data_IF_167106969770
#
_entry.id   IF_167106969770
#
_cell.length_a   1.000
_cell.length_b   1.000
_cell.length_c   1.000
_cell.angle_alpha   90.00
_cell.angle_beta   90.00
_cell.angle_gamma   90.00
#
_symmetry.space_group_name_H-M   'P 1'
#
loop_
_entity.id
_entity.type
_entity.pdbx_description
1 polymer ?
#
# COMPACT_ATOMS: atom_id res chain seq x y z
N UNK A 1 -18.37 -35.47 19.79
CA UNK A 1 -17.05 -34.66 20.72
C UNK A 1 -16.17 -34.39 19.60
N UNK A 2 -15.60 -35.46 18.77
CA UNK A 2 -14.30 -34.91 17.63
C UNK A 2 -14.77 -33.65 16.96
N UNK A 3 -15.91 -33.39 16.59
CA UNK A 3 -16.05 -32.15 15.91
C UNK A 3 -15.69 -30.80 15.95
N UNK A 4 -16.25 -31.02 17.93
CA UNK A 4 -16.18 -29.83 18.86
C UNK A 4 -14.18 -29.23 18.77
N UNK A 5 -14.01 -30.46 18.81
CA UNK A 5 -12.21 -30.44 19.29
C UNK A 5 -11.22 -29.89 18.18
N UNK A 6 -12.03 -30.14 16.62
CA UNK A 6 -11.09 -29.53 15.81
C UNK A 6 -11.91 -28.40 15.21
N UNK A 7 -12.73 -27.60 15.88
CA UNK A 7 -13.19 -26.38 16.23
C UNK A 7 -12.41 -25.23 16.68
N UNK A 8 -11.87 -26.11 17.74
CA UNK A 8 -11.30 -25.84 19.17
C UNK A 8 -9.61 -25.44 18.96
N UNK A 9 -9.28 -26.75 17.57
CA UNK A 9 -7.66 -26.14 17.32
C UNK A 9 -7.76 -25.23 15.97
N UNK A 10 -8.62 -25.43 15.14
CA UNK A 10 -8.98 -24.06 14.45
C UNK A 10 -8.65 -22.65 15.07
N UNK A 11 -9.75 -22.33 15.79
CA UNK A 11 -9.79 -21.11 16.91
C UNK A 11 -8.25 -20.58 17.22
N UNK A 12 -7.90 -21.78 18.25
CA UNK A 12 -6.44 -21.42 18.38
C UNK A 12 -5.66 -20.88 17.17
N UNK A 13 -5.62 -21.60 16.06
CA UNK A 13 -4.84 -21.69 14.90
C UNK A 13 -4.81 -19.78 14.21
N UNK A 14 -6.26 -19.35 14.47
CA UNK A 14 -6.47 -17.92 14.18
C UNK A 14 -5.82 -17.07 14.69
N UNK A 15 -5.96 -17.36 16.32
CA UNK A 15 -5.93 -16.07 17.40
C UNK A 15 -3.85 -16.19 16.96
N UNK A 16 -3.12 -17.10 16.56
CA UNK A 16 -1.69 -16.85 16.49
C UNK A 16 -1.57 -16.26 15.29
N UNK A 17 -1.88 -16.02 14.09
CA UNK A 17 -2.20 -15.67 12.88
C UNK A 17 -2.46 -14.18 13.34
N UNK A 18 -3.28 -13.96 14.29
CA UNK A 18 -4.14 -12.62 14.15
C UNK A 18 -2.79 -12.01 15.04
N UNK A 19 -2.70 -12.51 16.02
CA UNK A 19 -0.83 -11.69 16.89
C UNK A 19 -0.01 -11.89 16.07
N UNK A 20 0.83 -12.74 14.93
CA UNK A 20 2.05 -12.22 14.16
C UNK A 20 1.40 -11.36 13.21
N UNK A 21 0.26 -11.39 12.79
CA UNK A 21 0.04 -10.11 11.85
C UNK A 21 0.09 -8.74 12.67
N UNK A 22 -0.56 -8.60 13.65
CA UNK A 22 -0.16 -7.38 15.05
C UNK A 22 0.78 -7.65 14.93
N UNK A 23 1.88 -8.17 15.50
CA UNK A 23 2.98 -8.19 16.03
C UNK A 23 3.91 -7.31 14.62
N UNK A 24 3.69 -7.97 13.38
CA UNK A 24 4.29 -7.74 12.23
C UNK A 24 3.83 -6.09 11.97
N UNK A 25 2.95 -5.31 12.16
CA UNK A 25 1.33 -4.32 11.48
C UNK A 25 2.55 -3.48 12.54
N UNK A 26 2.80 -3.86 13.53
CA UNK A 26 3.60 -2.79 14.67
C UNK A 26 4.89 -2.33 14.65
N UNK A 27 5.70 -3.70 14.23
CA UNK A 27 7.51 -3.32 14.07
C UNK A 27 7.01 -2.39 12.44
N UNK A 28 5.82 -2.55 11.48
CA UNK A 28 5.96 -1.22 10.26
C UNK A 28 5.79 0.14 11.00
N UNK A 29 4.72 0.16 11.67
CA UNK A 29 4.70 1.01 12.46
C UNK A 29 5.36 2.03 13.18
N UNK A 30 6.53 1.39 13.57
CA UNK A 30 7.51 1.68 14.93
C UNK A 30 8.76 1.97 13.71
N UNK A 31 8.82 1.44 12.67
CA UNK A 31 9.88 1.65 11.62
C UNK A 31 9.41 2.99 10.46
N UNK A 32 8.34 3.21 10.43
CA UNK A 32 7.99 4.40 10.14
C UNK A 32 7.59 5.70 11.48
N UNK A 33 7.66 5.31 12.33
CA UNK A 33 7.87 6.30 13.93
C UNK A 33 9.52 6.49 13.34
N UNK A 34 10.28 5.73 13.35
CA UNK A 34 11.89 6.31 13.56
C UNK A 34 12.15 6.62 12.36
N UNK A 35 11.59 6.09 10.83
CA UNK A 35 12.04 7.72 9.38
C UNK A 35 10.89 7.42 8.83
N UNK A 36 9.77 8.54 9.08
CA UNK A 36 8.89 8.37 8.54
C UNK A 36 8.58 8.59 7.20
N UNK A 37 7.72 8.29 6.57
CA UNK A 37 7.51 8.64 4.87
C UNK A 37 7.67 9.57 4.44
N UNK A 38 7.76 9.92 3.18
CA UNK A 38 8.28 11.37 2.56
C UNK A 38 6.81 11.94 2.75
N UNK A 39 5.75 11.35 2.13
CA UNK A 39 4.69 11.70 2.34
C UNK A 39 3.61 10.53 3.01
N UNK A 40 2.41 11.30 3.07
CA UNK A 40 1.19 10.70 3.93
C UNK A 40 0.44 9.40 2.21
N UNK A 41 0.47 7.86 2.71
CA UNK A 41 -0.42 7.17 1.83
C UNK A 41 -1.99 7.78 1.18
N UNK A 42 -2.83 8.58 2.44
CA UNK A 42 -3.94 9.60 1.49
C UNK A 42 -3.62 10.16 0.54
N UNK A 43 -2.29 10.98 0.90
CA UNK A 43 -2.23 12.51 0.33
C UNK A 43 -1.78 11.68 -1.07
N UNK A 44 -1.33 10.41 -1.34
CA UNK A 44 -0.74 9.46 -2.38
C UNK A 44 -2.06 8.92 -3.32
N UNK A 45 -2.84 8.39 -2.44
CA UNK A 45 -4.50 8.28 -3.28
C UNK A 45 -5.33 9.27 -3.80
N UNK A 46 -5.34 10.12 -3.40
CA UNK A 46 -5.80 11.47 -3.56
C UNK A 46 -5.45 11.87 -5.02
N UNK A 47 -3.76 11.92 -4.93
CA UNK A 47 -3.04 12.77 -5.91
C UNK A 47 -3.40 11.48 -7.11
N UNK A 48 -3.31 10.43 -7.08
CA UNK A 48 -3.58 9.03 -7.87
C UNK A 48 -4.85 9.01 -8.56
N UNK A 49 -6.07 9.64 -7.91
CA UNK A 49 -7.27 9.45 -8.12
C UNK A 49 -7.63 10.73 -8.65
N UNK A 50 -6.88 11.65 -8.74
CA UNK A 50 -6.83 13.08 -9.82
C UNK A 50 -6.37 12.96 -11.16
N UNK A 51 -5.48 12.52 -11.09
CA UNK A 51 -4.60 12.21 -12.18
C UNK A 51 -4.50 10.88 -13.00
N UNK A 52 -5.25 9.71 -12.28
CA UNK A 52 -5.27 8.44 -13.09
C UNK A 52 -6.91 8.37 -13.51
N UNK A 53 -7.61 8.56 -14.25
CA UNK A 53 -9.03 8.84 -13.90
C UNK A 53 -9.24 7.32 -14.49
N UNK A 54 -8.74 6.41 -15.10
CA UNK A 54 -8.85 5.02 -15.37
C UNK A 54 -9.39 4.43 -13.54
N UNK A 55 -8.80 4.69 -13.05
CA UNK A 55 -8.71 4.07 -11.59
C UNK A 55 -10.36 3.90 -11.43
N UNK A 56 -11.31 4.88 -11.42
CA UNK A 56 -12.78 4.71 -11.49
C UNK A 56 -13.31 4.04 -12.30
N UNK A 57 -12.73 3.46 -13.64
CA UNK A 57 -13.23 2.32 -14.62
C UNK A 57 -13.01 1.33 -14.08
N UNK A 58 -12.39 1.02 -13.19
CA UNK A 58 -12.34 -0.05 -12.38
C UNK A 58 -13.20 -0.84 -11.86
N UNK A 59 -13.35 -1.98 -12.49
CA UNK A 59 -14.85 -2.95 -11.76
C UNK A 59 -14.37 -3.55 -10.60
N UNK A 60 -13.41 -3.20 -9.52
CA UNK A 60 -13.28 -3.04 -8.47
C UNK A 60 -13.83 -2.11 -7.33
N UNK A 61 -14.88 -2.33 -6.21
CA UNK A 61 -15.20 -1.92 -5.65
C UNK A 61 -14.25 -0.82 -4.65
N UNK A 62 -12.95 -1.22 -4.23
CA UNK A 62 -11.98 -0.07 -3.88
C UNK A 62 -10.76 -0.03 -4.93
N UNK A 63 -11.34 0.93 -5.92
CA UNK A 63 -10.13 0.73 -7.15
C UNK A 63 -8.62 1.28 -6.40
N UNK A 64 -8.55 2.08 -5.36
CA UNK A 64 -7.44 2.51 -4.72
C UNK A 64 -7.29 2.06 -3.22
N UNK A 65 -6.55 0.97 -2.65
CA UNK A 65 -6.61 0.53 -1.18
C UNK A 65 -5.69 0.82 -0.69
N UNK A 66 -5.50 1.91 0.39
CA UNK A 66 -4.18 1.88 1.29
C UNK A 66 -3.91 1.04 1.89
N UNK A 67 -2.37 1.52 2.43
CA UNK A 67 -1.36 0.43 3.06
C UNK A 67 -0.58 1.59 3.69
N UNK A 68 -0.23 0.29 4.91
CA UNK A 68 0.59 1.60 6.01
C UNK A 68 1.72 2.35 5.30
N UNK A 69 2.06 1.94 4.55
CA UNK A 69 3.78 2.32 3.69
C UNK A 69 3.27 3.28 2.00
N UNK A 70 1.58 3.19 1.85
CA UNK A 70 1.46 3.46 0.22
C UNK A 70 0.31 3.09 -0.32
N UNK A 71 0.17 3.07 -1.59
CA UNK A 71 -1.45 2.38 -1.95
C UNK A 71 -1.02 1.16 -2.92
N UNK A 72 -2.35 0.53 -2.84
CA UNK A 72 -2.51 -0.46 -4.15
C UNK A 72 -3.22 0.00 -5.35
N UNK A 73 -2.71 0.77 -6.59
CA UNK A 73 -3.52 0.97 -7.48
C UNK A 73 -4.07 -0.31 -8.40
N UNK A 74 -5.05 -0.61 -8.51
CA UNK A 74 -5.91 -1.33 -8.87
C UNK A 74 -6.22 -1.64 -10.45
N UNK A 75 -5.38 -0.92 -11.43
CA UNK A 75 -4.92 -1.13 -13.00
C UNK A 75 -2.97 -2.17 -13.13
N UNK A 76 -3.75 -2.60 -14.55
CA UNK A 76 -2.40 -3.50 -14.91
C UNK A 76 -1.47 -2.70 -14.74
N UNK A 77 0.15 -3.23 -14.57
CA UNK A 77 1.14 -2.43 -13.72
C UNK A 77 1.60 -2.27 -15.41
N UNK A 78 1.64 -3.02 -16.08
CA UNK A 78 2.56 -3.08 -17.91
C UNK A 78 1.75 -2.04 -18.08
N UNK A 79 0.65 -1.55 -18.33
CA UNK A 79 -0.17 -0.58 -18.94
C UNK A 79 0.14 0.85 -18.23
N UNK A 80 -0.10 0.72 -17.45
CA UNK A 80 0.09 1.91 -16.04
C UNK A 80 1.18 2.70 -15.13
N UNK A 81 2.22 1.36 -15.00
CA UNK A 81 3.14 2.31 -13.89
C UNK A 81 3.88 3.42 -14.40
N UNK A 82 3.75 3.78 -15.63
CA UNK A 82 4.36 5.10 -16.15
C UNK A 82 3.84 5.95 -15.70
N UNK A 83 2.30 5.88 -16.07
CA UNK A 83 1.39 7.16 -15.96
C UNK A 83 1.31 7.46 -14.35
N UNK A 84 1.08 6.06 -13.22
CA UNK A 84 1.14 6.33 -11.76
C UNK A 84 2.73 6.93 -11.54
N UNK A 85 3.51 6.43 -12.12
CA UNK A 85 5.00 7.32 -11.51
C UNK A 85 4.58 8.90 -12.06
N UNK A 86 4.36 9.28 -13.04
CA UNK A 86 4.32 10.67 -13.47
C UNK A 86 3.46 11.71 -12.62
N UNK A 87 2.74 10.74 -11.53
CA UNK A 87 1.71 11.96 -10.76
C UNK A 87 2.57 12.75 -10.36
N UNK A 88 2.49 14.06 -10.28
CA UNK A 88 3.19 15.08 -9.96
C UNK A 88 2.53 15.64 -8.26
N UNK A 89 3.16 16.31 -7.73
CA UNK A 89 2.37 16.99 -6.05
C UNK A 89 2.98 18.54 -6.22
N UNK A 90 2.12 19.28 -5.69
CA UNK A 90 1.96 20.32 -5.23
C UNK A 90 3.60 21.50 -5.81
N UNK A 91 4.42 20.26 -4.42
CA UNK A 91 5.80 20.51 -4.45
C UNK A 91 6.59 20.10 -5.64
N UNK A 92 6.18 19.98 -7.10
CA UNK A 92 6.69 19.85 -8.12
C UNK A 92 7.64 18.47 -8.15
N UNK A 93 7.06 17.62 -7.54
CA UNK A 93 7.97 16.33 -6.96
C UNK A 93 7.13 15.17 -7.60
N UNK A 94 7.57 14.51 -8.64
CA UNK A 94 6.53 12.98 -8.89
C UNK A 94 6.86 12.00 -8.12
N UNK A 95 5.72 11.51 -8.27
CA UNK A 95 5.70 10.16 -7.60
C UNK A 95 6.60 8.83 -7.78
N UNK A 96 7.44 8.69 -8.66
CA UNK A 96 8.21 7.68 -8.90
C UNK A 96 9.44 8.13 -8.65
N UNK A 97 9.67 9.87 -7.99
CA UNK A 97 10.91 9.80 -7.47
C UNK A 97 11.11 9.46 -5.91
N UNK A 98 9.75 9.78 -5.36
CA UNK A 98 9.41 9.45 -3.77
C UNK A 98 8.57 8.10 -3.29
N UNK A 99 8.38 7.49 -4.38
CA UNK A 99 7.99 5.95 -4.03
C UNK A 99 8.41 5.13 -5.54
N UNK A 100 8.76 3.63 -4.67
CA UNK A 100 8.90 2.59 -5.12
C UNK A 100 7.90 2.09 -6.37
N UNK A 101 7.27 2.02 -7.40
CA UNK A 101 6.53 1.38 -8.29
C UNK A 101 6.95 0.23 -8.78
N UNK A 102 5.74 -1.17 -8.28
CA UNK A 102 5.88 -2.60 -8.54
C UNK A 102 4.38 -3.22 -8.62
N UNK A 103 5.01 -4.59 -9.86
CA UNK A 103 3.82 -4.95 -9.46
C UNK A 103 3.88 -5.51 -8.31
N UNK A 104 2.17 -5.96 -7.93
CA UNK A 104 1.82 -6.45 -6.95
C UNK A 104 1.49 -8.27 -6.94
N UNK A 105 1.86 -8.73 -5.96
CA UNK A 105 2.00 -10.83 -5.50
C UNK A 105 0.49 -11.02 -5.87
N UNK A 106 -0.21 -10.06 -5.89
CA UNK A 106 -1.93 -10.88 -5.46
C UNK A 106 -2.63 -11.35 -6.87
N UNK A 107 -2.26 -9.62 -8.06
CA UNK A 107 -2.60 -9.48 -8.78
C UNK A 107 -1.71 -9.00 -10.18
N UNK A 108 -1.52 -8.92 -11.02
CA UNK A 108 -1.19 -7.66 -12.12
C UNK A 108 -1.86 -6.18 -11.12
N UNK A 109 -1.59 -5.75 -10.26
CA UNK A 109 -1.88 -4.53 -9.96
C UNK A 109 -0.57 -3.49 -9.78
N UNK A 110 -0.58 -2.53 -9.67
CA UNK A 110 0.12 -1.72 -9.44
C UNK A 110 0.21 -1.24 -7.64
N UNK A 111 1.87 -1.85 -7.08
CA UNK A 111 1.88 -1.02 -5.65
C UNK A 111 2.83 -0.15 -5.82
N UNK A 112 2.42 0.75 -4.87
CA UNK A 112 2.97 1.85 -4.37
C UNK A 112 3.52 1.37 -3.25
N UNK A 113 4.90 1.85 -2.93
CA UNK A 113 5.63 1.80 -1.20
C UNK A 113 6.54 3.61 -1.44
N UNK A 114 5.64 4.47 -0.59
CA UNK A 114 6.47 5.38 -0.47
C UNK A 114 7.68 5.10 0.22
N UNK A 115 8.95 5.61 -0.25
CA UNK A 115 9.95 5.48 0.07
C UNK A 115 10.04 6.56 1.63
N UNK A 116 11.19 6.27 2.27
CA UNK A 116 11.38 7.08 3.92
C UNK A 116 11.68 8.35 3.74
N UNK A 117 11.48 9.44 4.20
CA UNK A 117 12.73 10.67 4.38
C UNK A 117 14.09 10.30 4.67
N UNK A 118 14.36 9.42 4.92
CA UNK A 118 15.98 9.27 5.07
C UNK A 118 16.22 8.66 3.57
N UNK A 119 15.72 8.69 2.47
CA UNK A 119 15.75 8.15 1.82
C UNK A 119 16.15 9.32 0.32
N UNK A 120 14.64 10.10 0.75
CA UNK A 120 14.48 10.79 0.13
C UNK A 120 14.90 12.41 0.22
N UNK A 121 15.62 12.95 0.91
CA UNK A 121 15.57 14.18 2.04
C UNK A 121 14.86 15.12 2.07
N UNK A 122 13.38 14.95 2.21
CA UNK A 122 12.57 15.40 3.00
C UNK A 122 11.27 14.82 2.78
N UNK A 123 10.00 15.64 3.57
CA UNK A 123 8.90 15.25 3.81
C UNK A 123 7.78 17.11 3.45
N UNK A 124 7.07 16.26 2.64
CA UNK A 124 5.92 16.73 2.35
C UNK A 124 4.17 16.30 2.81
#
# INVERSE_FOLDING_TARGET
>A
MAHRTRKATEIGSLDNIVDMVGRALDKTREAIGKDPLTTSPPRVMDAVREQVPEVEFSYSPLPIALNLTGVRVKLPYAGYRDKVAAVTFDEGVKLGEVATIRPSRMKDYILVRILPSSETGFVF
#
